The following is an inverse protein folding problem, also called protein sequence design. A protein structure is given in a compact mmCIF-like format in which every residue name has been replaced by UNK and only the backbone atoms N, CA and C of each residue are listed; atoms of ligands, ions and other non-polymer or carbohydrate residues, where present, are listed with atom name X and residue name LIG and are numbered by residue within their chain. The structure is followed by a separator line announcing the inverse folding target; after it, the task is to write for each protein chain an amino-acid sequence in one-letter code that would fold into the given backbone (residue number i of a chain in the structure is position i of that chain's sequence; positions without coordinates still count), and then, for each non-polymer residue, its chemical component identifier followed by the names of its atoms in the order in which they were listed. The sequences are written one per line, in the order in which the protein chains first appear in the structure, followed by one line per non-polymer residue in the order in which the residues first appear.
data_IF_138360695051
#
_entry.id   IF_138360695051
#
_cell.length_a   1.000
_cell.length_b   1.000
_cell.length_c   1.000
_cell.angle_alpha   90.00
_cell.angle_beta   90.00
_cell.angle_gamma   90.00
#
_symmetry.space_group_name_H-M   'P 1'
#
loop_
_entity.id
_entity.type
_entity.pdbx_description
1 polymer ?
#
# COMPACT_ATOMS: atom_id res chain seq x y z
N UNK A 1 5.64 26.23 -7.82
CA UNK A 1 7.24 26.16 -8.57
C UNK A 1 6.82 24.34 -9.29
N UNK A 2 6.31 24.17 -10.51
CA UNK A 2 6.16 23.32 -11.37
C UNK A 2 7.17 22.19 -11.20
N UNK A 3 6.34 20.79 -10.77
CA UNK A 3 7.46 19.74 -10.64
C UNK A 3 8.03 19.26 -11.82
N UNK A 4 7.28 19.55 -12.87
CA UNK A 4 7.45 19.07 -14.33
C UNK A 4 8.58 19.53 -14.85
N UNK A 5 8.92 20.96 -14.73
CA UNK A 5 9.85 21.72 -15.21
C UNK A 5 11.53 21.77 -14.36
N UNK A 6 11.48 20.74 -13.27
CA UNK A 6 12.66 20.69 -12.29
C UNK A 6 13.57 19.58 -12.86
N UNK A 7 12.28 18.40 -13.74
CA UNK A 7 12.75 17.11 -14.19
C UNK A 7 13.68 16.71 -15.16
N UNK A 8 13.95 17.76 -15.86
CA UNK A 8 14.62 17.40 -16.98
C UNK A 8 15.91 17.81 -16.53
N UNK A 9 15.95 18.89 -15.28
CA UNK A 9 17.28 19.25 -14.82
C UNK A 9 17.94 18.42 -14.07
N UNK A 10 17.20 17.86 -13.04
CA UNK A 10 17.49 16.80 -12.26
C UNK A 10 18.28 15.67 -13.13
N UNK A 11 17.64 14.92 -13.62
CA UNK A 11 18.02 13.61 -14.82
C UNK A 11 19.05 14.07 -15.49
N UNK A 12 19.45 14.89 -16.17
CA UNK A 12 20.81 15.64 -16.18
C UNK A 12 21.71 15.59 -15.62
N UNK A 13 21.60 16.07 -14.54
CA UNK A 13 22.47 16.41 -13.19
C UNK A 13 22.88 15.04 -12.42
N UNK A 14 21.95 14.16 -12.54
CA UNK A 14 22.33 12.81 -12.00
C UNK A 14 22.88 11.64 -13.39
N UNK A 15 23.12 12.36 -14.39
CA UNK A 15 23.73 12.00 -15.69
C UNK A 15 22.91 10.69 -16.23
N UNK A 16 21.55 10.44 -15.88
CA UNK A 16 21.07 9.52 -16.58
C UNK A 16 20.47 9.80 -18.31
N UNK A 17 19.90 10.85 -18.27
CA UNK A 17 19.34 11.09 -19.96
C UNK A 17 19.66 12.91 -19.68
N UNK A 18 19.97 12.94 -21.14
CA UNK A 18 20.07 14.61 -21.61
C UNK A 18 18.48 14.89 -21.66
N UNK A 19 18.64 16.54 -21.41
CA UNK A 19 17.25 16.79 -21.64
C UNK A 19 16.77 17.01 -22.97
N UNK A 20 17.82 17.05 -24.00
CA UNK A 20 17.45 16.85 -25.72
C UNK A 20 16.84 15.80 -25.92
N UNK A 21 16.96 14.32 -25.17
CA UNK A 21 16.35 12.99 -25.57
C UNK A 21 15.12 13.31 -25.01
N UNK A 22 14.52 13.82 -23.95
CA UNK A 22 13.47 13.49 -23.63
C UNK A 22 12.30 13.96 -24.16
N UNK A 23 11.35 12.96 -24.60
CA UNK A 23 10.08 12.85 -25.77
C UNK A 23 9.03 13.26 -24.75
N UNK A 24 8.93 13.38 -23.77
CA UNK A 24 7.72 13.83 -22.95
C UNK A 24 7.67 14.00 -21.55
N UNK A 25 6.71 14.69 -20.66
CA UNK A 25 6.43 14.10 -19.27
C UNK A 25 5.38 13.77 -18.85
N UNK A 26 5.05 13.29 -18.00
CA UNK A 26 3.53 13.03 -17.29
C UNK A 26 3.55 12.81 -15.61
N UNK A 27 2.95 13.79 -14.70
CA UNK A 27 3.29 13.72 -13.75
C UNK A 27 1.84 13.04 -12.84
N UNK A 28 1.77 12.22 -12.01
CA UNK A 28 0.41 11.58 -11.97
C UNK A 28 0.98 11.48 -10.39
N UNK A 29 -0.06 12.46 -9.36
CA UNK A 29 -0.21 12.31 -8.11
C UNK A 29 -1.23 11.10 -7.63
N UNK A 30 -0.83 10.19 -6.22
CA UNK A 30 -1.59 9.15 -5.65
C UNK A 30 -1.67 9.54 -4.66
N UNK A 31 -2.96 9.91 -4.01
CA UNK A 31 -2.85 10.31 -2.48
C UNK A 31 -3.12 8.42 -2.10
N UNK A 32 -2.04 8.81 -0.90
CA UNK A 32 -2.66 7.34 -0.25
C UNK A 32 -1.06 6.47 -0.26
N UNK A 33 -0.37 6.52 -1.54
CA UNK A 33 0.36 5.60 -1.97
C UNK A 33 1.67 4.63 -1.04
N UNK A 34 1.46 5.61 -0.45
CA UNK A 34 2.83 4.44 1.13
C UNK A 34 1.59 4.58 2.70
N UNK A 35 1.72 3.90 3.40
CA UNK A 35 1.21 3.95 4.55
C UNK A 35 2.52 4.15 5.37
N UNK A 36 2.12 5.37 5.97
CA UNK A 36 2.89 5.85 6.91
C UNK A 36 3.15 5.46 8.48
N UNK A 37 4.00 4.91 8.86
CA UNK A 37 3.93 4.61 10.41
C UNK A 37 4.49 5.77 11.13
N UNK A 38 3.72 6.56 11.19
CA UNK A 38 3.44 7.81 12.14
C UNK A 38 2.30 8.20 12.79
N UNK A 39 2.22 9.38 13.38
CA UNK A 39 1.06 9.80 14.39
C UNK A 39 0.42 8.64 14.84
N UNK A 40 -0.59 8.68 14.16
CA UNK A 40 -1.25 7.66 15.17
C UNK A 40 -0.95 5.67 15.17
N UNK A 41 -0.46 5.74 14.13
CA UNK A 41 -0.13 4.53 13.83
C UNK A 41 0.28 3.11 14.98
N UNK A 42 0.78 4.15 16.27
CA UNK A 42 0.44 2.47 17.33
C UNK A 42 -0.38 2.22 17.86
N UNK A 43 -1.98 3.22 17.70
CA UNK A 43 -3.45 2.73 17.92
C UNK A 43 -3.64 1.83 16.82
N UNK A 44 -2.98 1.31 15.92
CA UNK A 44 -3.65 0.51 15.03
C UNK A 44 -4.53 -0.52 15.30
N UNK A 45 -3.46 -1.40 16.61
CA UNK A 45 -4.00 -2.35 17.33
C UNK A 45 -5.50 -2.23 17.52
N UNK A 46 -5.86 -1.38 18.29
CA UNK A 46 -7.23 -0.80 19.02
C UNK A 46 -8.21 -0.98 17.58
N UNK A 47 -7.95 -0.22 16.46
CA UNK A 47 -8.86 -0.17 15.27
C UNK A 47 -8.95 -1.79 14.94
N UNK A 48 -7.94 -2.44 14.65
CA UNK A 48 -7.94 -3.90 14.44
C UNK A 48 -8.58 -4.98 14.77
N UNK A 49 -8.88 -4.49 16.29
CA UNK A 49 -9.25 -5.54 17.74
C UNK A 49 -11.09 -4.97 17.52
N UNK A 50 -11.16 -3.51 17.05
CA UNK A 50 -12.25 -3.24 17.31
C UNK A 50 -12.92 -3.56 15.81
N UNK A 51 -12.63 -3.72 14.34
CA UNK A 51 -13.13 -4.11 13.30
C UNK A 51 -13.51 -5.40 13.02
N UNK A 52 -12.39 -6.18 13.81
CA UNK A 52 -12.44 -7.80 13.98
C UNK A 52 -14.03 -8.58 14.72
N UNK A 53 -14.59 -7.97 15.51
CA UNK A 53 -15.98 -7.78 16.07
C UNK A 53 -16.97 -7.70 14.66
N UNK A 54 -16.84 -7.06 14.04
CA UNK A 54 -17.36 -7.10 12.28
C UNK A 54 -17.69 -7.75 11.71
N UNK A 55 -18.34 -8.63 11.44
CA UNK A 55 -18.37 -10.15 10.83
C UNK A 55 -17.97 -10.26 9.42
N UNK A 56 -18.82 -8.71 8.56
CA UNK A 56 -18.72 -8.46 7.08
C UNK A 56 -17.89 -7.60 7.06
N UNK A 57 -16.63 -7.35 7.82
CA UNK A 57 -15.52 -6.20 7.31
C UNK A 57 -14.63 -7.00 7.61
N UNK A 58 -13.53 -6.66 6.45
CA UNK A 58 -12.03 -7.22 6.03
C UNK A 58 -11.18 -6.47 5.85
N UNK A 59 -10.04 -5.91 6.70
CA UNK A 59 -9.02 -5.48 6.18
C UNK A 59 -8.26 -5.79 5.32
N UNK A 60 -8.12 -5.53 4.10
CA UNK A 60 -6.97 -6.16 3.57
C UNK A 60 -6.12 -5.08 2.39
N UNK A 61 -4.82 -6.12 2.18
CA UNK A 61 -4.04 -5.02 1.25
C UNK A 61 -3.33 -3.78 1.64
N UNK A 62 -2.56 -3.14 0.81
CA UNK A 62 -1.90 -1.79 1.22
C UNK A 62 -2.52 -1.11 2.54
N UNK A 63 -3.65 -0.28 2.09
CA UNK A 63 -4.25 0.65 2.47
C UNK A 63 -4.94 0.20 3.56
N UNK A 64 -5.77 -0.83 3.38
CA UNK A 64 -6.67 -1.62 4.32
C UNK A 64 -6.06 -1.95 5.68
N UNK A 65 -4.97 -2.90 5.52
CA UNK A 65 -3.92 -3.03 6.67
C UNK A 65 -3.07 -2.31 6.91
N UNK A 66 -3.12 -0.79 6.39
CA UNK A 66 -1.74 -0.21 6.44
C UNK A 66 -0.21 -0.77 6.68
N UNK A 67 0.16 -1.71 5.80
CA UNK A 67 0.98 -2.62 5.69
C UNK A 67 1.76 -1.81 4.38
N UNK A 68 3.51 -1.78 4.55
CA UNK A 68 4.09 -1.61 3.30
C UNK A 68 4.28 -2.50 2.66
N UNK A 69 3.31 -3.14 1.50
CA UNK A 69 2.96 -4.39 1.28
C UNK A 69 3.19 -4.36 -0.61
N UNK A 70 4.12 -5.27 -1.21
CA UNK A 70 4.09 -5.45 -2.90
C UNK A 70 2.35 -6.13 -3.26
N UNK A 71 3.18 -5.99 -4.38
CA UNK A 71 1.38 -6.66 -5.04
C UNK A 71 0.85 -7.93 -4.99
N UNK A 72 1.71 -8.74 -5.15
CA UNK A 72 1.73 -10.21 -5.07
C UNK A 72 0.71 -10.41 -3.04
N UNK A 73 1.31 -9.74 -2.30
CA UNK A 73 0.73 -9.71 -0.42
C UNK A 73 -0.42 -9.57 -0.66
N UNK A 74 -0.69 -7.65 -1.17
CA UNK A 74 -1.84 -7.24 -1.50
C UNK A 74 -3.28 -8.36 -2.34
N UNK A 75 -2.61 -8.99 -3.20
CA UNK A 75 -3.52 -10.10 -3.83
C UNK A 75 -3.92 -11.32 -3.02
N UNK A 76 -3.04 -11.60 -2.31
CA UNK A 76 -2.67 -12.85 -1.23
C UNK A 76 -4.37 -12.73 -0.38
N UNK A 77 -4.04 -11.40 0.37
CA UNK A 77 -5.05 -11.13 1.30
C UNK A 77 -6.56 -11.21 0.52
N UNK A 78 -6.36 -10.79 -0.08
CA UNK A 78 -7.76 -11.15 -1.07
C UNK A 78 -8.55 -12.30 -0.77
N UNK A 79 -7.31 -13.04 -1.59
CA UNK A 79 -7.50 -13.83 -2.00
C UNK A 79 -8.03 -15.21 -0.62
N UNK A 80 -7.19 -15.01 0.45
CA UNK A 80 -7.56 -15.62 1.53
C UNK A 80 -8.62 -15.33 2.33
N UNK A 81 -9.05 -14.32 1.87
CA UNK A 81 -10.55 -13.57 2.46
C UNK A 81 -11.57 -14.40 1.72
N UNK A 82 -11.84 -14.58 0.45
CA UNK A 82 -12.28 -15.27 -0.26
C UNK A 82 -12.23 -17.09 0.06
N UNK A 83 -11.01 -17.60 0.21
CA UNK A 83 -10.92 -18.76 1.25
C UNK A 83 -12.09 -18.80 2.19
N UNK A 84 -11.58 -18.17 3.20
CA UNK A 84 -12.36 -17.96 4.30
C UNK A 84 -14.14 -17.82 4.49
N UNK A 85 -14.74 -17.31 3.58
CA UNK A 85 -15.60 -16.72 3.14
C UNK A 85 -15.82 -18.00 2.53
N UNK A 86 -16.23 -18.89 1.88
CA UNK A 86 -15.93 -20.41 1.33
C UNK A 86 -15.86 -21.53 2.36
N UNK A 87 -15.23 -21.60 3.41
CA UNK A 87 -14.68 -22.08 4.15
C UNK A 87 -15.41 -22.34 5.61
N UNK A 88 -16.10 -20.86 5.72
CA UNK A 88 -16.72 -20.59 7.08
C UNK A 88 -15.81 -20.26 7.61
N UNK A 89 -14.25 -19.63 7.64
CA UNK A 89 -13.30 -19.58 8.78
C UNK A 89 -13.91 -17.83 9.23
N UNK A 90 -14.25 -18.23 10.48
CA UNK A 90 -14.48 -16.87 11.44
C UNK A 90 -13.30 -16.08 12.05
N UNK A 91 -12.21 -16.55 12.08
CA UNK A 91 -11.21 -15.95 12.87
C UNK A 91 -10.20 -14.99 11.70
N UNK A 92 -10.39 -14.27 11.76
CA UNK A 92 -9.38 -13.41 11.19
C UNK A 92 -7.87 -13.16 11.14
N UNK A 93 -7.68 -13.31 12.41
CA UNK A 93 -6.40 -12.85 13.06
C UNK A 93 -5.12 -13.66 12.14
N UNK A 94 -5.19 -14.61 11.24
CA UNK A 94 -4.39 -15.17 10.26
C UNK A 94 -3.99 -14.39 9.32
N UNK A 95 -4.97 -13.18 8.72
CA UNK A 95 -5.06 -12.20 7.56
C UNK A 95 -3.47 -11.28 8.43
N UNK A 96 -3.26 -10.86 9.54
CA UNK A 96 -2.65 -10.13 9.74
C UNK A 96 -0.95 -10.68 10.25
N UNK A 97 -1.33 -12.32 9.73
CA UNK A 97 0.76 -12.96 9.45
C UNK A 97 0.87 -13.09 8.41
N UNK A 98 0.04 -12.48 7.26
CA UNK A 98 0.22 -12.60 5.68
C UNK A 98 1.39 -11.77 5.59
N UNK A 99 2.69 -12.04 5.53
CA UNK A 99 4.05 -11.38 5.85
C UNK A 99 4.50 -9.98 5.58
N UNK A 100 4.62 -9.56 6.74
CA UNK A 100 5.44 -8.36 6.73
C UNK A 100 6.89 -9.00 6.29
N UNK A 101 7.81 -9.06 5.30
CA UNK A 101 9.09 -10.12 4.96
C UNK A 101 10.15 -8.16 4.82
N UNK A 102 10.42 -8.19 6.26
CA UNK A 102 11.88 -8.25 6.63
C UNK A 102 11.88 -7.90 7.93
#
# INVERSE_FOLDING_TARGET
MNKLSILPQELRTIGLIDCEEILGSKLIRVNKAYPSYTGTYKNLSELVEFTNKLKNLYLIGRNGMHFYNSQDHSILTGMTVADDLVFGKKNKSHLWEIRLDD
#
